data_IF_613734701040
#
_entry.id   IF_613734701040
#
_cell.length_a   1.000
_cell.length_b   1.000
_cell.length_c   1.000
_cell.angle_alpha   90.00
_cell.angle_beta   90.00
_cell.angle_gamma   90.00
#
_symmetry.space_group_name_H-M   'P 1'
#
loop_
_entity.id
_entity.type
_entity.pdbx_description
1 polymer ?
#
# COMPACT_ATOMS: atom_id res chain seq x y z
N UNK A 1 9.38 -6.33 -2.26
CA UNK A 1 8.11 -5.17 -3.19
C UNK A 1 9.33 -6.06 -4.25
N UNK A 2 8.23 -6.06 -5.45
CA UNK A 2 9.47 -5.57 -6.94
C UNK A 2 9.23 -4.27 -7.38
N UNK A 3 9.73 -3.77 -8.33
CA UNK A 3 10.11 -2.44 -9.15
C UNK A 3 10.11 -2.64 -10.72
N UNK A 4 9.34 -2.35 -11.27
CA UNK A 4 9.46 -2.69 -12.92
C UNK A 4 9.75 -1.01 -13.20
N UNK A 5 10.35 -0.67 -13.85
CA UNK A 5 10.59 0.33 -14.80
C UNK A 5 10.11 0.48 -16.51
N UNK A 6 9.05 0.56 -16.76
CA UNK A 6 8.39 0.45 -18.02
C UNK A 6 8.43 1.91 -18.99
N UNK A 7 9.65 2.14 -19.09
CA UNK A 7 9.99 2.94 -19.77
C UNK A 7 9.36 3.80 -21.41
N UNK A 8 8.47 2.91 -21.66
CA UNK A 8 7.30 2.55 -23.06
C UNK A 8 6.66 3.78 -22.40
N UNK A 9 5.72 3.23 -21.28
CA UNK A 9 5.07 3.74 -20.62
C UNK A 9 5.03 5.04 -19.73
N UNK A 10 5.99 5.47 -19.58
CA UNK A 10 6.30 5.93 -18.43
C UNK A 10 5.94 5.81 -17.02
N UNK A 11 6.06 4.69 -16.59
CA UNK A 11 5.48 3.96 -15.50
C UNK A 11 6.29 3.45 -14.80
N UNK A 12 6.06 3.45 -13.40
CA UNK A 12 7.01 2.77 -11.97
C UNK A 12 5.87 1.52 -11.70
N UNK A 13 5.82 0.56 -11.75
CA UNK A 13 5.04 -0.47 -10.99
C UNK A 13 5.82 -0.60 -9.85
N UNK A 14 5.33 -0.85 -8.75
CA UNK A 14 5.86 -1.43 -7.58
C UNK A 14 4.40 -2.19 -7.01
N UNK A 15 4.86 -3.64 -7.27
CA UNK A 15 4.27 -4.85 -7.37
C UNK A 15 4.83 -5.23 -5.74
N UNK A 16 3.32 -6.01 -4.42
CA UNK A 16 3.49 -6.37 -3.66
C UNK A 16 3.39 -8.28 -4.14
N UNK A 17 4.16 -8.91 -3.89
CA UNK A 17 3.59 -10.44 -4.08
C UNK A 17 3.06 -11.35 -2.70
N UNK A 18 1.93 -11.76 -2.97
CA UNK A 18 0.95 -11.92 -1.39
C UNK A 18 1.09 -13.82 -1.32
N UNK A 19 1.05 -14.14 -0.42
CA UNK A 19 0.84 -15.32 -0.11
C UNK A 19 0.02 -15.31 0.89
N UNK A 20 -1.25 -15.99 0.45
CA UNK A 20 -2.39 -16.12 1.24
C UNK A 20 -2.55 -17.17 2.33
N UNK A 21 -2.23 -16.85 3.32
CA UNK A 21 -3.58 -18.15 4.72
C UNK A 21 -4.70 -17.88 4.77
N UNK A 22 -5.86 -19.20 4.55
CA UNK A 22 -6.66 -18.26 4.58
C UNK A 22 -7.48 -19.40 5.62
N UNK A 23 -7.46 -18.11 6.59
CA UNK A 23 -8.47 -18.84 8.46
C UNK A 23 -9.52 -18.78 8.40
N UNK A 24 -10.26 -19.08 9.19
CA UNK A 24 -11.78 -19.09 9.77
C UNK A 24 -12.28 -19.03 11.21
N UNK A 25 -12.65 -17.93 11.51
CA UNK A 25 -13.15 -17.77 12.88
C UNK A 25 -14.59 -18.91 13.24
N UNK A 26 -14.35 -19.35 14.33
CA UNK A 26 -15.73 -20.31 14.99
C UNK A 26 -16.85 -19.76 13.98
N UNK A 27 -17.80 -20.61 13.74
CA UNK A 27 -19.40 -20.28 13.15
C UNK A 27 -19.04 -19.19 11.66
N UNK A 28 -18.19 -19.57 11.05
CA UNK A 28 -17.48 -19.45 9.36
C UNK A 28 -17.35 -20.40 8.67
N UNK A 29 -18.16 -20.63 7.34
CA UNK A 29 -18.32 -21.30 7.01
C UNK A 29 -16.25 -21.89 6.18
N UNK A 30 -15.95 -22.52 5.61
CA UNK A 30 -14.77 -22.73 5.23
C UNK A 30 -14.51 -21.69 3.46
N UNK A 31 -13.76 -21.46 3.57
CA UNK A 31 -13.05 -20.35 2.40
C UNK A 31 -12.99 -21.43 1.08
N UNK A 32 -14.16 -21.19 0.04
CA UNK A 32 -14.00 -21.80 -1.44
C UNK A 32 -13.49 -21.14 -1.80
N UNK A 33 -13.08 -21.52 -3.63
CA UNK A 33 -12.18 -21.03 -4.47
C UNK A 33 -12.81 -19.34 -4.75
N UNK A 34 -13.59 -19.43 -5.14
CA UNK A 34 -14.32 -18.30 -5.79
C UNK A 34 -14.28 -17.45 -4.68
N UNK A 35 -13.89 -17.22 -3.24
CA UNK A 35 -14.39 -16.71 -2.27
C UNK A 35 -12.92 -16.16 -2.29
N UNK A 36 -11.17 -17.23 -1.98
CA UNK A 36 -10.34 -16.57 -2.12
C UNK A 36 -9.98 -15.47 -3.44
N UNK A 37 -10.63 -16.00 -4.58
CA UNK A 37 -10.21 -15.08 -6.05
C UNK A 37 -10.82 -13.59 -5.47
N UNK A 38 -12.16 -13.86 -5.44
CA UNK A 38 -12.90 -12.28 -5.07
C UNK A 38 -12.34 -11.64 -4.05
N UNK A 39 -11.78 -12.16 -2.95
CA UNK A 39 -11.28 -11.02 -2.04
C UNK A 39 -9.71 -10.80 -2.51
N UNK A 40 -9.19 -11.48 -3.21
CA UNK A 40 -7.59 -11.09 -4.06
C UNK A 40 -8.19 -10.20 -4.90
N UNK A 41 -8.81 -10.51 -5.88
CA UNK A 41 -9.31 -9.25 -7.05
C UNK A 41 -9.27 -8.21 -6.37
N UNK A 42 -10.63 -8.23 -5.21
CA UNK A 42 -10.91 -6.64 -4.60
C UNK A 42 -9.82 -5.82 -4.04
N UNK A 43 -8.95 -6.73 -3.28
CA UNK A 43 -8.07 -5.75 -2.86
C UNK A 43 -7.19 -5.21 -3.73
N UNK A 44 -6.70 -5.87 -4.79
CA UNK A 44 -6.22 -5.53 -5.66
C UNK A 44 -6.45 -4.38 -6.71
N UNK A 45 -7.98 -4.30 -6.75
CA UNK A 45 -8.54 -3.27 -7.30
C UNK A 45 -8.56 -2.21 -6.34
N UNK A 46 -8.71 -2.28 -5.02
CA UNK A 46 -8.49 -1.28 -4.24
C UNK A 46 -7.08 -0.33 -4.28
N UNK A 47 -6.53 -1.33 -4.15
CA UNK A 47 -4.85 -0.80 -4.13
C UNK A 47 -4.31 0.23 -5.51
N UNK A 48 -5.04 -0.55 -6.42
CA UNK A 48 -4.64 0.13 -7.82
C UNK A 48 -5.62 1.64 -8.23
N UNK A 49 -6.96 1.52 -7.54
CA UNK A 49 -7.40 2.86 -7.64
C UNK A 49 -7.13 3.87 -6.32
N UNK A 50 -6.85 3.15 -5.02
CA UNK A 50 -6.65 4.55 -4.08
C UNK A 50 -5.28 4.52 -4.35
N UNK A 51 -4.19 3.84 -4.90
CA UNK A 51 -2.84 4.04 -5.36
C UNK A 51 -1.89 4.58 -6.22
N UNK A 52 -2.73 4.20 -7.31
CA UNK A 52 -2.52 3.68 -8.80
C UNK A 52 -2.85 5.42 -9.26
N UNK A 53 -1.20 5.92 -9.82
CA UNK A 53 -1.77 6.93 -11.17
C UNK A 53 -1.14 8.04 -9.81
N UNK A 54 -1.44 8.15 -8.57
CA UNK A 54 -1.56 9.17 -7.74
C UNK A 54 0.20 10.30 -7.53
N UNK A 55 1.20 9.30 -7.53
CA UNK A 55 2.54 9.83 -7.53
C UNK A 55 2.93 9.92 -8.64
N UNK A 56 3.92 10.82 -8.91
CA UNK A 56 4.46 11.48 -10.58
C UNK A 56 5.95 11.65 -9.60
N UNK A 57 6.69 10.74 -10.52
CA UNK A 57 8.36 10.56 -10.38
C UNK A 57 9.19 11.66 -10.92
N UNK A 58 10.46 12.46 -11.06
CA UNK A 58 11.11 12.73 -12.15
C UNK A 58 12.63 12.24 -11.12
N UNK A 59 13.09 12.02 -12.64
CA UNK A 59 14.52 11.15 -12.44
C UNK A 59 15.71 13.03 -12.62
N UNK A 60 17.10 12.77 -11.96
CA UNK A 60 17.84 13.02 -12.65
C UNK A 60 19.11 12.16 -11.93
N UNK A 61 19.72 12.88 -12.34
CA UNK A 61 21.51 11.82 -12.05
C UNK A 61 22.49 12.04 -13.00
N UNK A 62 23.51 11.27 -12.92
CA UNK A 62 24.58 10.69 -13.73
C UNK A 62 24.15 9.23 -14.82
N UNK A 63 23.80 8.73 -14.37
CA UNK A 63 23.89 7.28 -15.12
C UNK A 63 22.67 7.77 -16.31
N UNK A 64 22.83 6.62 -17.71
CA UNK A 64 22.39 6.40 -18.89
C UNK A 64 20.72 6.70 -19.07
N UNK A 65 20.42 5.74 -17.88
CA UNK A 65 18.92 6.01 -17.52
C UNK A 65 18.31 7.47 -16.98
N UNK A 66 18.97 8.07 -16.00
CA UNK A 66 18.92 9.29 -15.70
C UNK A 66 19.39 10.31 -17.07
N UNK A 67 20.02 10.67 -17.64
CA UNK A 67 20.28 11.19 -18.75
C UNK A 67 19.10 11.25 -19.35
N UNK A 68 19.08 9.70 -20.12
CA UNK A 68 17.64 9.65 -21.22
C UNK A 68 16.48 9.94 -20.51
N UNK A 69 16.15 10.10 -19.37
CA UNK A 69 14.88 10.16 -18.64
C UNK A 69 15.20 11.76 -18.13
N UNK A 70 15.74 12.61 -18.15
CA UNK A 70 16.10 14.13 -17.36
C UNK A 70 14.54 14.63 -17.41
N UNK A 71 13.75 14.69 -18.72
CA UNK A 71 12.65 15.58 -18.90
C UNK A 71 10.87 14.48 -18.86
N UNK A 72 11.03 13.07 -18.21
CA UNK A 72 10.31 12.21 -18.36
C UNK A 72 9.81 12.56 -16.83
N UNK A 73 8.37 12.03 -16.95
CA UNK A 73 7.20 12.24 -15.66
C UNK A 73 7.37 10.83 -15.64
N UNK A 74 7.47 10.10 -14.57
CA UNK A 74 7.63 8.53 -14.28
C UNK A 74 5.99 8.84 -13.57
N UNK A 75 5.00 8.05 -13.84
CA UNK A 75 3.79 7.45 -13.20
C UNK A 75 3.62 6.74 -11.77
N UNK A 76 3.79 6.60 -10.95
CA UNK A 76 3.54 5.57 -9.54
C UNK A 76 2.67 4.90 -10.10
N UNK A 77 2.59 3.40 -10.09
CA UNK A 77 1.45 2.42 -10.16
C UNK A 77 1.45 1.04 -8.90
N UNK A 78 0.49 0.74 -8.65
CA UNK A 78 0.27 -0.32 -7.47
C UNK A 78 -0.33 -1.27 -7.57
N UNK A 79 0.28 -2.75 -7.24
CA UNK A 79 -0.55 -3.69 -7.60
C UNK A 79 -0.20 -4.92 -6.31
N UNK A 80 -0.79 -5.91 -6.37
CA UNK A 80 -0.20 -7.03 -5.52
C UNK A 80 -1.06 -8.43 -6.66
N UNK A 81 0.27 -9.56 -6.51
CA UNK A 81 0.01 -10.68 -7.13
C UNK A 81 -0.05 -11.90 -5.81
N UNK A 82 -1.06 -12.63 -6.83
CA UNK A 82 -1.09 -13.84 -5.69
C UNK A 82 0.09 -15.10 -5.86
N UNK A 83 0.88 -15.08 -5.30
CA UNK A 83 1.73 -15.70 -5.17
C UNK A 83 2.08 -17.28 -4.21
N UNK A 84 2.44 -18.17 -4.48
CA UNK A 84 2.65 -19.24 -3.71
C UNK A 84 4.25 -19.50 -3.24
N UNK A 85 5.01 -19.85 -4.34
CA UNK A 85 6.82 -19.63 -3.92
C UNK A 85 7.66 -18.73 -3.68
N UNK A 86 7.29 -17.52 -3.91
CA UNK A 86 8.24 -16.66 -3.61
C UNK A 86 7.56 -15.63 -2.77
N UNK A 87 6.86 -14.78 -1.99
CA UNK A 87 5.87 -14.25 -1.26
C UNK A 87 6.89 -12.93 -1.16
N UNK A 88 6.62 -11.74 -1.02
CA UNK A 88 7.36 -10.57 -0.37
C UNK A 88 6.60 -10.72 1.07
N UNK A 89 4.90 -10.63 0.92
CA UNK A 89 4.00 -11.02 2.60
C UNK A 89 3.46 -12.20 2.39
N UNK A 90 3.15 -12.75 3.43
CA UNK A 90 2.77 -13.33 3.83
C UNK A 90 1.15 -13.06 4.76
N UNK A 91 -0.15 -13.11 4.28
CA UNK A 91 -1.03 -12.72 4.26
C UNK A 91 -2.35 -13.59 4.88
N UNK A 92 -2.41 -13.66 5.83
CA UNK A 92 -3.37 -13.78 6.92
C UNK A 92 -5.01 -13.18 6.62
N UNK A 93 -5.77 -14.45 5.76
CA UNK A 93 -7.09 -13.58 5.53
C UNK A 93 -7.72 -14.51 6.38
N UNK A 94 -8.61 -13.83 7.77
CA UNK A 94 -9.44 -14.50 8.31
C UNK A 94 -11.02 -14.42 8.10
N UNK A 95 -11.57 -15.65 7.63
CA UNK A 95 -13.20 -15.46 7.34
C UNK A 95 -13.69 -14.91 8.55
N UNK A 96 -14.33 -14.00 8.61
CA UNK A 96 -15.53 -13.53 10.25
C UNK A 96 -16.86 -13.35 9.86
N UNK A 97 -17.93 -13.10 10.60
CA UNK A 97 -19.07 -13.08 10.34
C UNK A 97 -19.49 -11.34 9.80
N UNK A 98 -20.70 -11.17 9.00
CA UNK A 98 -20.52 -10.02 8.42
C UNK A 98 -20.73 -8.89 9.33
N UNK A 99 -20.49 -8.11 9.06
CA UNK A 99 -20.87 -6.77 10.15
C UNK A 99 -19.70 -7.10 10.79
N UNK A 100 -18.83 -7.95 11.31
CA UNK A 100 -18.30 -8.18 12.40
C UNK A 100 -16.51 -7.37 12.18
N UNK A 101 -15.65 -7.21 12.72
CA UNK A 101 -14.84 -6.41 13.33
C UNK A 101 -13.58 -7.68 13.47
N UNK A 102 -12.78 -7.94 13.29
CA UNK A 102 -11.22 -8.29 13.45
C UNK A 102 -10.11 -7.26 13.09
N UNK A 103 -9.47 -7.04 14.19
CA UNK A 103 -7.58 -5.72 14.00
C UNK A 103 -7.13 -6.15 12.94
N UNK A 104 -7.01 -5.66 11.96
CA UNK A 104 -5.91 -5.89 10.80
C UNK A 104 -4.88 -5.34 11.56
N UNK A 105 -3.42 -5.78 10.68
CA UNK A 105 -2.52 -5.10 10.90
C UNK A 105 -0.97 -5.43 10.02
N UNK A 106 -0.06 -4.78 9.72
CA UNK A 106 1.25 -5.46 9.71
C UNK A 106 1.69 -5.03 10.65
N UNK A 107 2.97 -6.71 10.56
CA UNK A 107 3.91 -7.09 11.39
C UNK A 107 5.27 -7.26 10.27
N UNK A 108 5.89 -6.16 9.97
CA UNK A 108 6.86 -5.82 9.26
C UNK A 108 8.16 -6.82 9.37
N UNK A 109 8.37 -6.90 10.41
CA UNK A 109 9.70 -7.94 10.96
C UNK A 109 9.92 -9.26 10.62
N UNK A 110 8.37 -9.61 10.34
CA UNK A 110 7.97 -11.50 10.09
C UNK A 110 7.31 -11.47 8.49
N UNK A 111 7.77 -9.88 7.93
CA UNK A 111 6.85 -10.12 6.58
C UNK A 111 4.95 -10.73 6.59
N UNK A 112 4.22 -10.47 7.37
CA UNK A 112 3.01 -10.62 8.00
C UNK A 112 2.08 -9.91 7.81
N UNK A 113 1.15 -9.96 6.73
CA UNK A 113 -0.03 -9.03 6.64
C UNK A 113 -1.54 -9.67 7.56
N UNK A 114 -2.50 -8.56 8.42
CA UNK A 114 -3.52 -9.72 8.97
C UNK A 114 -4.50 -9.65 8.60
N UNK A 115 -5.47 -9.66 8.16
CA UNK A 115 -6.99 -9.01 7.55
C UNK A 115 -7.89 -9.97 7.42
N UNK A 116 -8.84 -9.48 7.58
CA UNK A 116 -10.45 -10.24 7.43
C UNK A 116 -11.03 -9.87 6.23
N UNK A 117 -12.24 -10.53 6.19
CA UNK A 117 -12.85 -10.56 4.98
C UNK A 117 -14.06 -9.32 4.57
N UNK A 118 -13.93 -8.30 5.73
CA UNK A 118 -14.26 -7.04 5.68
C UNK A 118 -13.30 -5.97 5.33
N UNK A 119 -12.02 -6.27 5.29
CA UNK A 119 -11.24 -5.00 4.78
C UNK A 119 -11.45 -4.75 3.71
N UNK A 120 -11.65 -5.42 2.63
CA UNK A 120 -12.34 -5.07 1.13
C UNK A 120 -13.31 -4.14 1.02
N UNK A 121 -13.62 -3.78 2.08
CA UNK A 121 -15.25 -2.97 2.26
C UNK A 121 -14.66 -2.14 2.76
N UNK A 122 -15.24 -0.55 2.13
CA UNK A 122 -15.19 0.94 3.06
C UNK A 122 -15.61 0.57 4.14
N UNK A 123 -14.76 1.43 5.06
CA UNK A 123 -15.31 1.44 6.77
C UNK A 123 -15.59 2.70 7.28
N UNK A 124 -16.76 3.66 7.49
CA UNK A 124 -16.96 5.36 7.89
C UNK A 124 -16.26 4.94 8.96
N UNK A 125 -15.66 5.54 9.64
CA UNK A 125 -14.55 5.95 10.94
C UNK A 125 -15.20 7.80 10.95
N UNK A 126 -15.70 8.00 12.11
CA UNK A 126 -16.47 9.11 12.77
C UNK A 126 -15.30 9.21 13.85
N UNK A 127 -15.11 10.89 13.74
CA UNK A 127 -14.04 11.62 14.49
C UNK A 127 -14.58 13.12 14.15
N UNK A 128 -14.91 13.47 16.02
CA UNK A 128 -15.73 14.79 15.99
C UNK A 128 -16.80 15.42 14.96
N UNK A 129 -17.92 14.56 15.06
CA UNK A 129 -18.85 14.49 14.10
C UNK A 129 -18.39 14.62 12.86
N UNK A 130 -17.36 13.95 11.93
CA UNK A 130 -17.24 13.70 10.50
C UNK A 130 -16.80 12.58 10.52
N UNK A 131 -17.66 12.23 9.19
CA UNK A 131 -17.02 10.55 8.77
C UNK A 131 -16.21 10.90 7.73
N UNK A 132 -15.35 10.00 7.77
CA UNK A 132 -14.32 9.84 6.93
C UNK A 132 -14.42 8.25 6.43
N UNK A 133 -14.21 8.26 5.48
CA UNK A 133 -13.86 6.76 4.46
C UNK A 133 -12.64 5.64 4.50
N UNK A 134 -12.52 4.94 4.73
CA UNK A 134 -10.95 3.98 4.80
C UNK A 134 -11.54 2.82 3.85
N UNK A 135 -10.52 2.76 3.02
CA UNK A 135 -10.23 1.34 2.82
C UNK A 135 -9.22 -0.08 3.51
N UNK A 136 -9.78 -0.57 4.92
CA UNK A 136 -8.93 -1.25 5.36
C UNK A 136 -7.61 -1.64 4.78
N UNK A 137 -7.76 -2.60 3.73
CA UNK A 137 -6.71 -3.32 2.73
C UNK A 137 -6.11 -2.09 2.52
N UNK A 138 -6.32 -1.37 1.92
CA UNK A 138 -5.52 -0.02 1.34
C UNK A 138 -4.73 0.61 2.28
N UNK A 139 -5.02 1.03 3.88
CA UNK A 139 -4.55 1.57 4.89
C UNK A 139 -3.34 0.34 5.01
N UNK A 140 -3.27 -0.97 5.44
CA UNK A 140 -2.45 -1.64 5.47
C UNK A 140 -1.02 -2.03 4.25
N UNK A 141 -1.69 -1.64 3.58
CA UNK A 141 -1.25 -1.98 2.06
C UNK A 141 0.20 -0.70 2.02
N UNK A 142 -0.04 0.74 2.80
CA UNK A 142 0.69 1.69 3.14
C UNK A 142 1.79 0.97 4.41
N UNK A 143 1.59 0.54 5.39
CA UNK A 143 2.32 -0.16 6.29
C UNK A 143 3.30 -0.94 5.71
N UNK A 144 2.93 -2.22 4.67
CA UNK A 144 3.26 -2.98 4.15
C UNK A 144 3.82 -2.63 2.73
N UNK A 145 3.71 -1.03 2.29
CA UNK A 145 4.45 -0.36 1.55
C UNK A 145 6.21 0.44 2.40
N UNK A 146 6.03 -0.03 3.46
CA UNK A 146 7.20 0.84 4.53
C UNK A 146 6.62 2.03 5.49
N UNK A 147 5.54 2.13 5.16
CA UNK A 147 4.77 3.27 6.37
C UNK A 147 4.77 2.63 7.74
N UNK A 148 6.06 2.19 8.33
CA UNK A 148 6.43 1.52 9.77
C UNK A 148 7.25 2.04 10.39
N UNK A 149 7.31 2.09 11.67
CA UNK A 149 8.46 3.01 12.48
C UNK A 149 10.19 2.39 12.48
N UNK A 150 10.46 1.58 11.96
CA UNK A 150 11.75 1.10 11.53
C UNK A 150 11.99 1.65 10.13
N UNK A 151 11.10 2.06 9.34
CA UNK A 151 11.47 3.16 8.00
C UNK A 151 10.97 4.39 8.14
N UNK A 152 10.28 4.79 8.56
CA UNK A 152 9.85 6.25 8.87
C UNK A 152 9.40 7.16 10.05
N UNK A 153 9.26 8.10 10.37
CA UNK A 153 8.58 8.96 11.77
C UNK A 153 7.27 9.05 11.55
N UNK A 154 6.60 8.41 10.76
CA UNK A 154 5.15 9.41 10.07
C UNK A 154 4.27 8.22 9.97
N UNK A 155 4.38 6.77 10.37
CA UNK A 155 3.71 5.60 10.17
C UNK A 155 1.86 5.70 10.43
N UNK A 156 1.74 5.45 11.68
CA UNK A 156 0.50 5.68 12.22
C UNK A 156 0.06 6.74 12.41
N UNK A 157 -0.36 7.90 11.64
CA UNK A 157 -0.78 9.42 11.93
C UNK A 157 -2.00 9.45 13.08
N UNK A 158 -2.63 8.81 13.39
CA UNK A 158 -3.72 8.87 14.45
C UNK A 158 -3.05 8.83 15.72
N UNK A 159 -1.69 8.43 16.05
CA UNK A 159 -1.49 8.65 17.14
C UNK A 159 -1.07 10.00 17.85
N UNK A 160 -1.45 10.21 19.25
CA UNK A 160 -0.76 11.65 19.99
C UNK A 160 0.67 12.13 19.52
N UNK A 161 1.48 11.46 19.65
CA UNK A 161 2.80 11.65 19.44
C UNK A 161 3.37 11.97 17.74
N UNK A 162 2.04 11.96 16.38
CA UNK A 162 2.51 11.93 15.88
C UNK A 162 2.25 13.44 15.16
N UNK A 163 2.87 14.21 14.43
CA UNK A 163 2.87 15.74 13.81
C UNK A 163 2.33 15.42 12.83
N UNK A 164 1.71 14.81 12.29
CA UNK A 164 0.18 13.98 10.98
C UNK A 164 -1.24 14.12 12.06
N UNK A 165 -1.28 14.15 13.24
CA UNK A 165 -2.66 13.91 14.06
C UNK A 165 -3.47 14.49 13.46
N UNK A 166 -3.59 15.54 12.96
CA UNK A 166 -4.78 16.37 13.01
C UNK A 166 -4.98 16.35 11.56
N UNK A 167 -4.06 15.53 10.34
CA UNK A 167 -4.81 15.76 8.65
C UNK A 167 -5.58 13.89 9.24
N UNK A 168 -6.43 14.17 9.81
CA UNK A 168 -7.24 13.00 9.55
C UNK A 168 -7.84 12.25 8.90
N UNK A 169 -7.58 13.27 7.50
CA UNK A 169 -8.07 12.98 6.05
C UNK A 169 -7.20 11.83 5.43
N UNK A 170 -6.02 11.65 5.58
CA UNK A 170 -4.97 10.85 5.65
C UNK A 170 -5.20 9.18 5.46
N UNK A 171 -4.25 8.74 4.44
CA UNK A 171 -4.68 6.90 4.74
C UNK A 171 -4.10 6.67 5.64
N UNK A 172 -3.01 7.53 6.30
CA UNK A 172 -2.48 6.22 7.26
C UNK A 172 -2.77 7.41 8.98
N UNK A 173 -4.10 7.87 8.54
CA UNK A 173 -5.05 8.32 9.62
C UNK A 173 -6.30 7.26 9.65
N UNK A 174 -7.25 8.03 9.58
CA UNK A 174 -8.78 7.67 9.81
C UNK A 174 -9.23 7.81 8.32
N UNK A 175 -8.65 8.49 7.54
CA UNK A 175 -9.38 8.79 6.03
C UNK A 175 -8.66 8.07 5.19
N UNK A 176 -8.61 8.59 3.70
CA UNK A 176 -8.67 7.86 2.50
C UNK A 176 -7.42 8.67 1.60
N UNK A 177 -7.11 9.85 2.20
CA UNK A 177 -6.30 10.62 1.32
C UNK A 177 -4.78 10.47 1.31
N UNK A 178 -4.36 10.00 0.10
CA UNK A 178 -2.81 9.87 0.19
C UNK A 178 -1.80 11.44 0.19
N UNK A 179 -1.45 11.39 0.41
CA UNK A 179 0.16 12.34 0.88
C UNK A 179 1.54 11.82 0.25
N UNK A 180 2.57 12.84 -0.36
CA UNK A 180 3.38 12.83 -0.82
C UNK A 180 4.61 11.84 0.40
N UNK A 181 4.50 12.25 1.83
CA UNK A 181 5.44 11.23 2.46
C UNK A 181 5.03 9.63 2.68
N UNK A 182 3.79 9.47 2.38
CA UNK A 182 3.26 8.08 2.17
C UNK A 182 4.51 7.28 1.37
N UNK A 183 5.32 7.53 0.56
CA UNK A 183 5.91 6.93 -0.70
C UNK A 183 7.90 6.74 -0.15
N UNK A 184 7.68 7.96 0.90
CA UNK A 184 9.54 8.05 1.02
C UNK A 184 10.12 6.58 1.37
N UNK A 185 9.39 5.76 2.15
CA UNK A 185 10.38 4.39 1.94
C UNK A 185 10.78 4.06 0.41
N UNK A 186 9.42 4.00 -0.46
CA UNK A 186 9.45 3.60 -1.85
C UNK A 186 10.88 4.43 -2.30
N UNK A 187 10.55 5.64 -2.27
CA UNK A 187 11.59 6.09 -2.90
C UNK A 187 12.62 6.28 -2.52
N UNK A 188 13.36 5.64 -1.61
CA UNK A 188 14.58 4.83 -0.78
C UNK A 188 15.14 3.88 -1.53
N UNK A 189 14.10 2.87 -1.64
CA UNK A 189 14.51 1.95 -2.66
C UNK A 189 14.48 2.45 -4.00
N UNK A 190 13.64 3.11 -4.78
CA UNK A 190 14.17 3.31 -5.84
C UNK A 190 15.50 3.87 -6.70
N UNK A 191 15.79 4.93 -5.23
CA UNK A 191 17.38 5.33 -5.57
C UNK A 191 18.65 4.45 -5.23
N UNK A 192 17.77 3.24 -4.67
CA UNK A 192 19.09 2.29 -4.57
C UNK A 192 19.05 1.25 -6.04
N UNK A 193 17.82 1.12 -7.05
CA UNK A 193 17.67 0.65 -7.88
C UNK A 193 19.03 0.36 -8.98
N UNK A 194 19.05 1.62 -9.32
CA UNK A 194 19.92 2.11 -10.47
C UNK A 194 21.14 3.18 -9.86
N UNK A 195 22.46 2.70 -9.61
CA UNK A 195 23.60 3.81 -8.80
C UNK A 195 23.44 4.95 -9.98
N UNK A 196 23.80 6.11 -9.28
CA UNK A 196 24.04 7.60 -9.90
C UNK A 196 22.73 7.88 -10.62
N UNK A 197 21.73 7.43 -10.05
CA UNK A 197 20.02 7.78 -10.38
C UNK A 197 19.22 8.40 -9.12
N UNK A 198 18.25 9.31 -9.39
CA UNK A 198 17.95 10.06 -7.96
C UNK A 198 16.28 9.87 -8.46
N UNK A 199 15.27 9.90 -7.24
CA UNK A 199 14.18 9.40 -8.14
C UNK A 199 13.18 10.58 -7.20
N UNK A 200 12.92 11.81 -7.71
CA UNK A 200 12.25 12.83 -6.75
C UNK A 200 10.78 13.03 -6.96
N UNK A 201 9.82 13.41 -6.44
CA UNK A 201 8.18 14.06 -6.61
C UNK A 201 8.84 14.95 -7.83
N UNK A 202 7.68 14.63 -8.86
CA UNK A 202 6.95 15.32 -10.35
C UNK A 202 6.57 16.61 -9.14
N UNK A 203 7.23 17.58 -8.73
CA UNK A 203 6.94 19.10 -8.43
C UNK A 203 5.33 19.69 -8.84
N UNK A 204 4.06 19.73 -8.10
CA UNK A 204 2.99 20.23 -9.03
C UNK A 204 3.42 21.71 -9.68
N UNK A 205 2.86 21.32 -11.29
CA UNK A 205 3.31 23.25 -12.04
C UNK A 205 2.64 24.19 -10.94
#
# INVERSE_FOLDING_TARGET
>A
MDFFLEERRNVILIRQKWKYNWLTLSGTSQWNYQEKKTFHQKADQIIWQEWGGHFKMRVSGKSDFAKQHANTIFTLNFDILWELTNPHWVVNVTKIPKNKFKRSNVIWGKHEINLDTEDVNVNNRIRAGKTYKQYPVSHEYGHSSGNVPQNVNHWDEYRSVSNYVSDRKSMMNIGHDLRERHIDYIITQLNLLIPNTSFTYAVKP
#
